data_IF_871715011574
#
_entry.id   IF_871715011574
#
_cell.length_a   1.000
_cell.length_b   1.000
_cell.length_c   1.000
_cell.angle_alpha   90.00
_cell.angle_beta   90.00
_cell.angle_gamma   90.00
#
_symmetry.space_group_name_H-M   'P 1'
#
loop_
_entity.id
_entity.type
_entity.pdbx_description
1 polymer ?
#
# COMPACT_ATOMS: atom_id res chain seq x y z
N UNK A 1 -5.50 7.29 18.38
CA UNK A 1 -3.81 6.04 18.61
C UNK A 1 -2.80 6.04 17.60
N UNK A 2 -1.95 6.87 17.62
CA UNK A 2 -0.96 7.18 16.41
C UNK A 2 -0.07 5.52 16.34
N UNK A 3 0.20 5.13 14.95
CA UNK A 3 0.66 3.75 14.99
C UNK A 3 2.16 4.52 15.19
N UNK A 4 2.93 3.39 15.76
CA UNK A 4 4.84 3.50 16.18
C UNK A 4 5.02 3.62 14.76
N UNK A 5 6.35 3.86 14.41
CA UNK A 5 7.30 4.47 13.14
C UNK A 5 7.17 2.92 12.77
N UNK A 6 7.47 1.62 13.52
CA UNK A 6 7.55 0.67 13.09
C UNK A 6 5.93 -0.53 12.92
N UNK A 7 5.21 -0.17 13.47
CA UNK A 7 3.47 -0.11 13.03
C UNK A 7 2.85 -0.07 11.75
N UNK A 8 3.96 0.89 11.54
CA UNK A 8 3.59 1.91 9.91
C UNK A 8 4.41 1.17 9.04
N UNK A 9 5.95 0.45 8.99
CA UNK A 9 6.71 -0.13 8.41
C UNK A 9 6.07 -1.30 7.72
N UNK A 10 5.14 -1.95 8.84
CA UNK A 10 4.72 -3.45 8.79
C UNK A 10 3.64 -3.14 7.76
N UNK A 11 2.79 -1.89 8.02
CA UNK A 11 1.51 -1.64 7.50
C UNK A 11 2.03 -1.68 5.29
N UNK A 12 3.19 -0.33 6.04
CA UNK A 12 3.55 -0.77 4.64
C UNK A 12 4.30 -1.60 3.83
N UNK A 13 4.85 -2.64 4.13
CA UNK A 13 5.17 -3.79 3.99
C UNK A 13 3.48 -4.41 3.43
N UNK A 14 2.80 -4.85 4.10
CA UNK A 14 1.81 -5.36 3.63
C UNK A 14 0.97 -5.18 3.06
N UNK A 15 0.65 -3.34 2.40
CA UNK A 15 0.56 -2.87 1.42
C UNK A 15 1.68 -3.12 -0.04
N UNK A 16 2.47 -3.06 0.06
CA UNK A 16 3.28 -3.71 -0.85
C UNK A 16 2.94 -4.77 -1.55
N UNK A 17 3.03 -5.71 -0.55
CA UNK A 17 2.42 -7.45 -0.74
C UNK A 17 1.24 -7.71 -1.74
N UNK A 18 0.17 -7.09 -0.87
CA UNK A 18 -1.26 -7.12 -1.36
C UNK A 18 -0.75 -6.03 -2.74
N UNK A 19 -0.66 -5.35 -3.32
CA UNK A 19 -0.35 -5.07 -4.42
C UNK A 19 0.31 -6.00 -5.72
N UNK A 20 1.19 -6.54 -4.99
CA UNK A 20 2.28 -7.17 -5.82
C UNK A 20 1.09 -8.64 -5.92
N UNK A 21 0.84 -9.20 -5.29
CA UNK A 21 -0.75 -10.19 -5.26
C UNK A 21 -1.51 -10.26 -6.47
N UNK A 22 -1.81 -8.55 -6.46
CA UNK A 22 -3.18 -7.97 -7.61
C UNK A 22 -2.39 -7.87 -8.71
N UNK A 23 -1.02 -7.65 -8.43
CA UNK A 23 -0.55 -7.46 -10.00
C UNK A 23 -0.71 -9.15 -10.67
N UNK A 24 0.10 -9.86 -9.94
CA UNK A 24 -0.01 -11.17 -10.21
C UNK A 24 -1.42 -11.48 -10.71
N UNK A 25 -2.39 -11.45 -9.87
CA UNK A 25 -3.29 -12.05 -10.04
C UNK A 25 -4.13 -11.58 -11.47
N UNK A 26 -3.49 -10.12 -11.87
CA UNK A 26 -4.24 -9.34 -13.04
C UNK A 26 -3.64 -9.80 -14.59
N UNK A 27 -2.47 -10.72 -14.21
CA UNK A 27 -1.79 -11.43 -15.17
C UNK A 27 -2.47 -12.64 -15.45
N UNK A 28 -3.14 -13.37 -14.83
CA UNK A 28 -3.94 -14.46 -14.46
C UNK A 28 -5.40 -14.21 -14.82
N UNK A 29 -5.70 -13.12 -14.71
CA UNK A 29 -7.29 -13.05 -14.94
C UNK A 29 -7.61 -12.75 -16.55
N UNK A 30 -8.56 -13.37 -16.35
CA UNK A 30 -9.47 -13.35 -18.07
C UNK A 30 -10.29 -12.52 -17.86
N UNK A 31 -11.30 -12.17 -17.41
CA UNK A 31 -12.24 -11.57 -17.08
C UNK A 31 -12.10 -10.07 -17.29
N UNK A 32 -13.17 -9.36 -17.99
CA UNK A 32 -12.47 -7.72 -18.48
C UNK A 32 -13.04 -7.20 -16.96
N UNK A 33 -14.39 -7.49 -16.64
CA UNK A 33 -14.81 -7.03 -14.89
C UNK A 33 -14.00 -6.98 -13.79
N UNK A 34 -13.55 -8.26 -13.75
CA UNK A 34 -12.67 -8.78 -12.90
C UNK A 34 -10.94 -7.84 -12.56
N UNK A 35 -10.46 -7.69 -14.02
CA UNK A 35 -9.11 -6.78 -14.42
C UNK A 35 -9.57 -5.44 -13.95
N UNK A 36 -10.79 -5.07 -14.39
CA UNK A 36 -11.18 -3.37 -13.48
C UNK A 36 -11.23 -3.08 -12.68
N UNK A 37 -11.92 -4.56 -11.71
CA UNK A 37 -12.14 -4.10 -10.12
C UNK A 37 -10.47 -4.37 -9.73
N UNK A 38 -9.42 -5.36 -10.03
CA UNK A 38 -8.04 -5.31 -9.09
C UNK A 38 -7.57 -4.30 -9.98
N UNK A 39 -7.88 -3.57 -11.20
CA UNK A 39 -6.64 -1.95 -11.16
C UNK A 39 -7.30 -1.34 -10.23
N UNK A 40 -8.42 -1.00 -10.33
CA UNK A 40 -8.89 -0.33 -8.79
C UNK A 40 -8.63 -0.26 -7.45
N UNK A 41 -8.28 -1.70 -7.30
CA UNK A 41 -7.77 -1.63 -5.78
C UNK A 41 -6.73 -1.44 -5.88
N UNK A 42 -5.76 -1.92 -7.08
CA UNK A 42 -4.47 -1.73 -6.74
C UNK A 42 -4.39 -0.47 -6.91
N UNK A 43 -5.03 0.50 -7.96
CA UNK A 43 -4.62 1.93 -7.36
C UNK A 43 -4.97 2.47 -5.97
N UNK A 44 -6.13 1.97 -5.37
CA UNK A 44 -6.22 2.54 -4.39
C UNK A 44 -5.36 2.41 -3.24
N UNK A 45 -4.71 0.94 -3.49
CA UNK A 45 -3.41 0.35 -2.45
C UNK A 45 -2.43 1.42 -2.73
N UNK A 46 -1.87 1.79 -3.87
CA UNK A 46 -0.73 2.62 -4.02
C UNK A 46 -0.75 4.02 -3.75
N UNK A 47 -2.48 4.40 -3.53
CA UNK A 47 -2.38 5.67 -2.87
C UNK A 47 -2.35 5.71 -1.27
N UNK A 48 -3.03 4.58 -1.08
CA UNK A 48 -2.75 4.40 0.83
C UNK A 48 -1.09 4.11 0.73
N UNK A 49 -0.30 3.45 0.32
CA UNK A 49 0.94 3.47 0.78
C UNK A 49 1.98 4.94 0.33
N UNK A 50 1.75 5.43 -0.92
CA UNK A 50 2.26 7.18 -0.72
C UNK A 50 1.81 7.51 0.39
N UNK A 51 0.44 7.57 0.95
CA UNK A 51 -0.15 8.43 2.20
C UNK A 51 0.69 7.97 3.65
N UNK A 52 0.78 6.46 3.64
CA UNK A 52 1.97 5.65 4.28
C UNK A 52 3.22 6.05 4.61
N UNK A 53 3.97 6.41 3.42
CA UNK A 53 5.25 6.58 3.45
C UNK A 53 5.34 8.60 3.95
N UNK A 54 4.17 9.36 3.28
CA UNK A 54 4.44 10.94 3.94
C UNK A 54 4.23 10.36 5.03
N UNK A 55 3.58 9.98 6.27
CA UNK A 55 3.37 9.42 7.52
C UNK A 55 4.54 9.47 7.89
N UNK A 56 5.86 8.12 7.71
CA UNK A 56 6.41 7.90 8.00
C UNK A 56 8.08 9.08 8.11
N UNK A 57 7.73 9.55 7.25
CA UNK A 57 8.52 10.52 6.51
C UNK A 57 8.38 11.82 7.98
N UNK A 58 6.98 12.11 7.83
CA UNK A 58 6.46 13.20 9.42
C UNK A 58 7.18 12.67 10.48
N UNK A 59 7.07 11.55 10.95
CA UNK A 59 7.02 10.73 11.87
C UNK A 59 9.07 10.33 12.23
N UNK A 60 9.86 10.64 10.90
CA UNK A 60 11.00 10.62 11.31
C UNK A 60 11.51 12.09 10.96
N UNK A 61 10.87 12.86 10.84
CA UNK A 61 11.09 14.55 11.34
C UNK A 61 11.21 14.83 12.17
N UNK A 62 9.72 14.54 12.82
CA UNK A 62 9.36 14.42 14.83
C UNK A 62 10.01 13.99 15.37
N UNK A 63 11.01 12.75 15.62
CA UNK A 63 11.77 12.32 16.25
C UNK A 63 13.11 12.71 15.68
N UNK A 64 13.36 13.80 15.15
CA UNK A 64 14.78 14.44 15.52
C UNK A 64 15.22 14.96 17.00
N UNK A 65 16.17 14.78 17.03
CA UNK A 65 16.53 15.84 18.63
C UNK A 65 17.25 17.01 18.13
#
# INVERSE_FOLDING_TARGET
MSLSAQELKEAMFQTRLEIFELMYQLQITEEQQEKKAINSRIKTLQRLHYWQFRQLKNLEEQGLP
#
